data_IF_185885948799
#
_entry.id   IF_185885948799
#
_cell.length_a   1.000
_cell.length_b   1.000
_cell.length_c   1.000
_cell.angle_alpha   90.00
_cell.angle_beta   90.00
_cell.angle_gamma   90.00
#
_symmetry.space_group_name_H-M   'P 1'
#
loop_
_entity.id
_entity.type
_entity.pdbx_description
1 polymer ?
#
# COMPACT_ATOMS: atom_id res chain seq x y z
N UNK A 1 -0.58 -4.49 14.45
CA UNK A 1 -0.36 -4.61 13.55
C UNK A 1 -0.45 -2.94 13.01
N UNK A 2 0.95 -2.56 11.83
CA UNK A 2 1.14 -1.14 11.41
C UNK A 2 -0.18 -0.29 10.93
N UNK A 3 0.03 0.87 11.13
CA UNK A 3 -0.68 2.11 10.59
C UNK A 3 -0.14 2.00 9.28
N UNK A 4 -1.39 1.97 7.92
CA UNK A 4 -0.92 2.15 6.90
C UNK A 4 -0.59 3.34 6.54
N UNK A 5 0.37 3.71 5.77
CA UNK A 5 0.70 5.07 5.39
C UNK A 5 -0.52 5.85 4.52
N UNK A 6 -0.33 7.03 4.49
CA UNK A 6 -2.06 7.79 4.24
C UNK A 6 -2.33 8.05 2.58
N UNK A 7 -3.19 7.91 2.14
CA UNK A 7 -3.79 8.27 0.97
C UNK A 7 -3.11 9.31 0.77
N UNK A 8 -3.04 10.67 1.01
CA UNK A 8 -2.49 11.65 0.36
C UNK A 8 -1.02 11.53 0.64
N UNK A 9 0.26 10.93 0.96
CA UNK A 9 1.09 10.26 0.53
C UNK A 9 1.24 9.11 -0.69
N UNK A 10 0.55 8.26 -0.73
CA UNK A 10 -0.03 7.47 -1.84
C UNK A 10 -0.70 8.21 -3.48
N UNK A 11 -1.01 8.98 -3.33
CA UNK A 11 -1.41 10.45 -4.35
C UNK A 11 -0.49 11.01 -4.69
N UNK A 12 0.35 11.26 -3.76
CA UNK A 12 1.88 12.30 -4.00
C UNK A 12 2.93 11.14 -4.78
N UNK A 13 3.04 10.16 -4.44
CA UNK A 13 3.63 9.05 -5.17
C UNK A 13 3.57 8.46 -6.72
N UNK A 14 2.27 8.39 -6.73
CA UNK A 14 1.58 8.08 -7.90
C UNK A 14 1.54 9.02 -8.60
N UNK A 15 1.20 10.26 -9.00
CA UNK A 15 1.38 11.21 -9.28
C UNK A 15 2.74 11.97 -9.81
N UNK A 16 3.48 11.38 -9.12
CA UNK A 16 5.20 11.67 -9.57
C UNK A 16 5.44 10.47 -10.94
N UNK A 17 4.98 9.29 -10.35
CA UNK A 17 4.70 8.54 -11.70
C UNK A 17 4.54 8.45 -12.92
N UNK A 18 2.91 9.11 -12.54
CA UNK A 18 2.56 9.35 -13.82
C UNK A 18 3.22 11.07 -14.23
N UNK A 19 4.02 11.51 -13.72
CA UNK A 19 4.99 12.82 -13.88
C UNK A 19 5.72 12.14 -14.92
N UNK A 20 6.26 10.73 -14.97
CA UNK A 20 7.52 10.32 -15.45
C UNK A 20 8.55 9.66 -14.41
N UNK A 21 8.55 9.93 -13.50
CA UNK A 21 9.35 9.26 -12.47
C UNK A 21 9.12 7.96 -12.37
N UNK A 22 10.49 7.06 -12.28
CA UNK A 22 10.50 5.99 -11.95
C UNK A 22 10.06 5.61 -10.59
N UNK A 23 9.34 4.67 -10.33
CA UNK A 23 8.66 4.11 -9.33
C UNK A 23 9.75 3.97 -7.93
N UNK A 24 11.08 3.83 -8.49
CA UNK A 24 12.31 3.85 -7.05
C UNK A 24 12.38 5.59 -6.97
N UNK A 25 12.20 6.36 -8.14
CA UNK A 25 12.73 7.69 -7.54
C UNK A 25 11.81 8.92 -7.09
N UNK A 26 10.41 8.51 -7.22
CA UNK A 26 8.96 8.62 -6.74
C UNK A 26 9.06 8.23 -5.34
N UNK A 27 9.48 7.00 -5.07
CA UNK A 27 10.04 6.69 -3.46
C UNK A 27 10.53 7.20 -2.79
N UNK A 28 12.16 7.11 -3.51
CA UNK A 28 12.90 8.34 -2.93
C UNK A 28 12.52 9.73 -2.64
N UNK A 29 11.91 10.38 -3.12
CA UNK A 29 11.37 11.85 -2.94
C UNK A 29 10.24 12.54 -1.95
N UNK A 30 9.94 11.05 -2.11
CA UNK A 30 8.48 11.00 -0.54
C UNK A 30 8.74 10.49 0.63
N UNK A 31 10.11 9.58 0.66
CA UNK A 31 10.73 9.25 1.69
C UNK A 31 9.81 7.99 2.03
N UNK A 32 9.44 7.18 0.86
CA UNK A 32 8.74 5.99 0.81
C UNK A 32 9.84 5.14 -0.29
N UNK A 33 9.75 3.70 1.10
CA UNK A 33 10.47 2.22 0.01
C UNK A 33 10.11 2.06 -1.03
N UNK A 34 11.13 2.25 -1.82
CA UNK A 34 11.04 1.53 -3.00
C UNK A 34 10.15 0.62 -3.73
N UNK A 35 10.12 -0.13 -2.69
CA UNK A 35 9.37 -1.84 -3.14
C UNK A 35 7.79 -1.36 -2.61
N UNK A 36 7.65 -0.79 -1.92
CA UNK A 36 6.08 0.37 -1.32
C UNK A 36 5.53 0.86 -2.69
N UNK A 37 6.70 1.79 -3.19
CA UNK A 37 5.76 2.61 -4.40
C UNK A 37 5.62 1.33 -5.39
N UNK A 38 6.43 0.85 -5.81
CA UNK A 38 6.55 -0.34 -6.87
C UNK A 38 4.60 -1.24 -6.48
N UNK A 39 4.84 -1.31 -5.35
CA UNK A 39 3.46 -2.37 -4.76
C UNK A 39 2.13 -1.56 -5.57
N UNK A 40 2.19 -0.51 -4.88
CA UNK A 40 1.36 0.43 -5.03
C UNK A 40 0.73 0.90 -6.28
N UNK A 41 2.05 1.36 -7.68
CA UNK A 41 1.52 1.48 -8.83
C UNK A 41 1.35 -0.26 -9.68
N UNK A 42 1.78 -1.36 -8.81
CA UNK A 42 1.51 -2.42 -9.14
C UNK A 42 -0.51 -2.72 -9.09
N UNK A 43 -0.88 -2.70 -8.07
CA UNK A 43 -2.32 -2.61 -7.02
C UNK A 43 -3.19 -1.38 -7.69
N UNK A 44 -2.95 -0.58 -8.67
CA UNK A 44 -3.38 0.47 -9.27
C UNK A 44 -3.32 -0.32 -10.73
N UNK A 45 -2.77 -0.68 -11.59
CA UNK A 45 -2.88 -1.19 -12.85
C UNK A 45 -3.51 -2.10 -12.50
N UNK A 46 -3.49 -3.01 -11.31
CA UNK A 46 -4.46 -4.21 -11.46
C UNK A 46 -5.95 -4.20 -11.17
N UNK A 47 -5.88 -3.23 -10.34
CA UNK A 47 -7.47 -3.04 -9.50
C UNK A 47 -8.17 -1.51 -9.97
N UNK A 48 -7.12 -0.46 -10.78
CA UNK A 48 -7.84 0.51 -10.37
C UNK A 48 -7.33 1.40 -9.17
N UNK A 49 -7.04 1.01 -8.27
CA UNK A 49 -6.87 1.45 -6.84
C UNK A 49 -5.75 1.36 -6.08
N UNK A 50 -5.01 2.37 -5.56
CA UNK A 50 -4.20 2.05 -4.61
C UNK A 50 -4.46 2.14 -3.23
N UNK A 51 -5.97 2.36 -2.91
CA UNK A 51 -5.82 2.41 -1.36
C UNK A 51 -5.68 1.62 -0.46
N UNK A 52 -5.20 1.54 0.63
CA UNK A 52 -4.75 0.52 1.78
C UNK A 52 -5.94 -0.22 1.54
N UNK A 53 -6.17 -1.71 1.75
CA UNK A 53 -7.01 -2.59 1.91
C UNK A 53 -7.52 -2.21 3.29
N UNK A 54 -8.69 -2.79 3.70
CA UNK A 54 -8.96 -2.88 5.16
C UNK A 54 -8.48 -3.27 6.13
N UNK A 55 -7.84 -2.32 7.11
CA UNK A 55 -7.10 -3.32 8.48
C UNK A 55 -7.63 -3.77 9.24
N UNK A 56 -7.60 -4.92 9.47
CA UNK A 56 -8.55 -5.62 10.25
C UNK A 56 -10.06 -6.36 10.01
N UNK A 57 -10.42 -7.77 10.69
CA UNK A 57 -11.51 -8.36 10.21
C UNK A 57 -11.14 -9.83 10.83
N UNK A 58 -11.95 -10.38 10.71
CA UNK A 58 -12.27 -11.53 11.85
C UNK A 58 -11.23 -12.45 12.29
N UNK A 59 -10.21 -11.95 13.36
CA UNK A 59 -9.60 -12.79 13.84
C UNK A 59 -9.73 -13.74 14.91
N UNK A 60 -10.84 -14.35 14.74
CA UNK A 60 -10.79 -15.64 15.06
C UNK A 60 -10.97 -16.44 14.17
N UNK A 61 -9.26 -16.62 14.15
CA UNK A 61 -8.86 -17.49 13.45
C UNK A 61 -9.58 -19.31 14.35
N UNK A 62 -10.54 -19.56 13.91
CA UNK A 62 -11.38 -21.00 14.41
C UNK A 62 -10.34 -21.78 14.90
N UNK A 63 -9.04 -21.90 14.81
CA UNK A 63 -8.09 -22.47 15.21
C UNK A 63 -8.15 -22.33 16.69
N UNK A 64 -8.19 -21.46 17.81
CA UNK A 64 -7.67 -21.01 19.11
C UNK A 64 -9.22 -21.65 19.73
N UNK A 65 -10.24 -21.27 19.25
CA UNK A 65 -11.86 -21.11 19.97
C UNK A 65 -11.71 -23.07 20.15
N UNK A 66 -11.25 -24.49 19.32
CA UNK A 66 -11.32 -25.21 19.55
C UNK A 66 -10.99 -26.05 20.46
N UNK A 67 -10.44 -25.75 22.02
CA UNK A 67 -9.27 -26.18 22.72
C UNK A 67 -9.92 -25.41 24.14
N UNK A 68 -11.14 -25.19 24.45
CA UNK A 68 -11.43 -24.41 25.59
C UNK A 68 -12.60 -26.02 26.04
#
# INVERSE_FOLDING_TARGET
MGKPLSMNLRERVIGAIDGGLSRRAAGARYGVAPSTAIRWDNERRATGSFAPKPQGGDTRSRKIEANA
#
